data_IF_142988751199
#
_entry.id   IF_142988751199
#
_cell.length_a   1.000
_cell.length_b   1.000
_cell.length_c   1.000
_cell.angle_alpha   90.00
_cell.angle_beta   90.00
_cell.angle_gamma   90.00
#
_symmetry.space_group_name_H-M   'P 1'
#
loop_
_entity.id
_entity.type
_entity.pdbx_description
1 polymer ?
#
# COMPACT_ATOMS: atom_id res chain seq x y z
N UNK A 1 -15.30 21.51 22.94
CA UNK A 1 -15.56 20.48 22.69
C UNK A 1 -15.32 20.51 21.11
N UNK A 2 -15.32 21.56 20.20
CA UNK A 2 -15.13 21.38 18.75
C UNK A 2 -13.37 21.58 18.28
N UNK A 3 -12.36 21.54 19.14
CA UNK A 3 -11.48 21.41 19.13
C UNK A 3 -10.66 19.84 18.48
N UNK A 4 -10.92 19.01 19.39
CA UNK A 4 -10.57 17.53 19.02
C UNK A 4 -11.17 17.11 17.42
N UNK A 5 -11.77 17.68 17.25
CA UNK A 5 -12.81 17.34 15.88
C UNK A 5 -12.09 16.84 14.53
N UNK A 6 -11.02 17.88 14.20
CA UNK A 6 -10.24 18.45 13.37
C UNK A 6 -9.17 17.33 12.76
N UNK A 7 -8.43 16.92 13.96
CA UNK A 7 -7.18 16.05 14.04
C UNK A 7 -7.91 14.72 13.65
N UNK A 8 -9.03 14.11 14.70
CA UNK A 8 -9.69 12.95 13.95
C UNK A 8 -9.80 12.51 12.93
N UNK A 9 -10.81 13.40 12.08
CA UNK A 9 -11.34 13.62 10.87
C UNK A 9 -9.95 13.06 9.56
N UNK A 10 -8.62 13.85 9.77
CA UNK A 10 -7.66 13.92 9.46
C UNK A 10 -6.96 12.09 9.33
N UNK A 11 -6.89 11.51 10.24
CA UNK A 11 -6.35 10.51 10.74
C UNK A 11 -6.93 9.01 10.18
N UNK A 12 -8.63 9.82 10.63
CA UNK A 12 -9.51 8.45 9.59
C UNK A 12 -9.86 8.11 8.67
N UNK A 13 -9.78 9.31 7.62
CA UNK A 13 -9.22 9.18 6.12
C UNK A 13 -8.09 8.35 5.86
N UNK A 14 -6.97 8.56 6.27
CA UNK A 14 -5.66 7.97 6.16
C UNK A 14 -5.76 6.22 5.97
N UNK A 15 -6.18 5.80 6.95
CA UNK A 15 -5.85 4.60 7.13
C UNK A 15 -7.61 3.66 5.92
N UNK A 16 -7.96 4.26 5.69
CA UNK A 16 -9.27 3.71 4.76
C UNK A 16 -8.53 3.64 2.98
N UNK A 17 -7.41 4.38 2.65
CA UNK A 17 -7.02 4.33 1.51
C UNK A 17 -5.70 3.38 1.33
N UNK A 18 -5.02 3.05 2.30
CA UNK A 18 -4.15 2.01 2.48
C UNK A 18 -4.67 0.42 2.29
N UNK A 19 -5.79 0.06 2.71
CA UNK A 19 -6.32 -1.68 1.83
C UNK A 19 -6.56 -1.80 0.76
N UNK A 20 -6.65 -0.75 -0.50
CA UNK A 20 -6.84 -1.17 -2.07
C UNK A 20 -5.35 -1.33 -2.44
N UNK A 21 -4.02 -1.13 -1.69
CA UNK A 21 -2.72 -1.60 -2.07
C UNK A 21 -2.64 -3.12 -1.75
N UNK A 22 -2.92 -3.15 -0.43
CA UNK A 22 -2.74 -4.21 0.11
C UNK A 22 -3.60 -5.55 -0.35
N UNK A 23 -5.16 -5.32 -1.11
CA UNK A 23 -5.60 -6.34 -1.39
C UNK A 23 -5.10 -6.82 -2.83
N UNK A 24 -4.79 -6.53 -3.50
CA UNK A 24 -3.99 -6.89 -4.64
C UNK A 24 -2.78 -7.62 -3.92
N UNK A 25 -1.58 -7.05 -3.51
CA UNK A 25 -0.72 -7.34 -3.28
C UNK A 25 -0.70 -8.66 -1.87
N UNK A 26 -2.04 -9.31 -1.45
CA UNK A 26 -2.16 -10.13 -0.68
C UNK A 26 -2.90 -11.40 -1.77
N UNK A 27 -3.83 -11.01 -2.53
CA UNK A 27 -4.53 -11.98 -3.81
C UNK A 27 -2.89 -12.55 -4.37
N UNK A 28 -2.14 -11.98 -4.99
CA UNK A 28 -1.02 -11.89 -5.69
C UNK A 28 -0.43 -13.22 -4.66
N UNK A 29 -0.22 -13.27 -3.07
CA UNK A 29 0.56 -13.76 -2.20
C UNK A 29 -0.27 -15.43 -2.32
N UNK A 30 -1.67 -14.99 -1.85
CA UNK A 30 -2.48 -16.28 -2.16
C UNK A 30 -2.23 -17.32 -3.10
N UNK A 31 -2.41 -16.86 -4.48
CA UNK A 31 -2.03 -17.29 -5.81
C UNK A 31 -0.64 -17.73 -6.10
N UNK A 32 0.35 -16.65 -5.38
CA UNK A 32 1.60 -17.36 -5.36
C UNK A 32 1.98 -19.52 -4.32
N UNK A 33 1.33 -18.97 -3.07
CA UNK A 33 1.60 -20.06 -2.15
C UNK A 33 0.99 -21.20 -3.12
N UNK A 34 -0.45 -20.98 -3.57
CA UNK A 34 -1.34 -21.98 -4.01
C UNK A 34 -0.67 -22.63 -5.10
N UNK A 35 0.18 -21.81 -6.17
CA UNK A 35 1.30 -22.21 -7.01
C UNK A 35 2.37 -23.07 -6.99
N UNK A 36 2.51 -22.84 -5.49
CA UNK A 36 4.06 -23.46 -4.90
C UNK A 36 3.68 -24.45 -4.62
N UNK A 37 2.43 -24.90 -3.74
CA UNK A 37 1.60 -26.00 -3.35
C UNK A 37 1.17 -27.24 -4.54
N UNK A 38 0.91 -26.34 -5.49
CA UNK A 38 0.85 -27.16 -6.67
C UNK A 38 1.78 -28.23 -7.33
N UNK A 39 2.77 -27.03 -7.51
CA UNK A 39 4.61 -27.36 -8.01
C UNK A 39 4.99 -28.17 -7.56
N UNK A 40 4.88 -27.96 -5.29
CA UNK A 40 5.93 -28.87 -4.77
C UNK A 40 4.82 -29.90 -4.00
N UNK A 41 4.34 -30.38 -4.82
CA UNK A 41 2.87 -31.42 -3.65
C UNK A 41 3.74 -32.54 -2.88
N UNK A 42 4.64 -33.35 -3.06
CA UNK A 42 6.01 -34.15 -2.46
C UNK A 42 6.78 -33.48 -2.24
N UNK A 43 6.87 -32.45 -2.17
CA UNK A 43 8.26 -31.88 -1.46
C UNK A 43 8.29 -30.67 -1.00
N UNK A 44 7.66 -30.71 0.64
CA UNK A 44 7.37 -29.56 1.36
C UNK A 44 8.58 -28.63 1.70
N UNK A 45 9.71 -28.92 1.50
CA UNK A 45 11.19 -28.16 1.73
C UNK A 45 11.41 -27.32 0.48
N UNK A 46 10.54 -27.54 -0.51
CA UNK A 46 10.94 -26.84 -1.97
C UNK A 46 9.42 -26.12 -1.77
N UNK A 47 8.31 -26.65 -1.26
CA UNK A 47 6.76 -26.00 -1.52
C UNK A 47 7.62 -24.50 -0.14
N UNK A 48 7.86 -24.63 0.85
CA UNK A 48 8.54 -23.76 1.50
C UNK A 48 9.67 -22.87 1.23
N UNK A 49 10.38 -23.07 0.58
CA UNK A 49 11.29 -22.43 -0.19
C UNK A 49 10.56 -21.50 -1.28
N UNK A 50 9.73 -21.95 -1.96
CA UNK A 50 8.76 -21.24 -2.70
C UNK A 50 8.06 -20.18 -2.28
N UNK A 51 7.37 -20.07 -0.97
CA UNK A 51 6.55 -19.77 -0.29
C UNK A 51 7.59 -18.67 0.16
N UNK A 52 8.31 -18.70 0.57
CA UNK A 52 9.62 -17.48 1.28
C UNK A 52 9.56 -16.91 0.13
N UNK A 53 9.40 -17.02 -0.78
CA UNK A 53 9.71 -15.94 -2.13
C UNK A 53 8.27 -15.27 -2.76
N UNK A 54 7.04 -15.55 -2.32
CA UNK A 54 5.90 -14.96 -2.26
C UNK A 54 5.93 -14.26 -1.13
N UNK A 55 6.60 -14.18 0.16
CA UNK A 55 6.55 -13.41 1.46
C UNK A 55 7.04 -11.85 0.55
N UNK A 56 8.36 -12.41 0.02
CA UNK A 56 9.36 -11.41 -0.49
C UNK A 56 8.75 -10.52 -1.86
N UNK A 57 8.26 -11.43 -2.41
CA UNK A 57 7.25 -10.82 -3.56
C UNK A 57 6.01 -9.64 -3.10
N UNK A 58 5.41 -10.00 -2.30
CA UNK A 58 4.33 -9.52 -1.25
C UNK A 58 4.96 -7.84 -0.56
N UNK A 59 6.26 -8.13 -0.04
CA UNK A 59 6.92 -6.97 0.70
C UNK A 59 7.29 -6.41 -0.71
N UNK A 60 7.73 -6.47 -1.60
CA UNK A 60 8.23 -5.40 -2.64
C UNK A 60 6.55 -5.07 -3.16
N UNK A 61 5.94 -5.36 -3.59
CA UNK A 61 4.69 -4.62 -3.95
C UNK A 61 3.94 -4.04 -2.90
N UNK A 62 3.88 -4.36 -1.73
CA UNK A 62 3.56 -3.29 -0.79
C UNK A 62 4.34 -1.80 -0.28
N UNK A 63 5.55 -2.14 -0.59
CA UNK A 63 7.02 -1.20 -0.37
C UNK A 63 6.48 -0.60 -2.29
N UNK A 64 6.48 -0.92 -2.93
CA UNK A 64 6.48 0.00 -3.94
C UNK A 64 4.68 1.01 -4.06
N UNK A 65 3.70 0.24 -3.84
CA UNK A 65 2.49 0.72 -3.75
C UNK A 65 2.26 2.08 -2.88
N UNK A 66 3.23 1.97 -1.54
CA UNK A 66 3.32 2.86 -0.84
C UNK A 66 4.45 3.74 -1.27
N UNK A 67 5.19 3.65 -1.67
CA UNK A 67 6.16 4.88 -2.20
C UNK A 67 5.36 5.45 -3.55
N UNK A 68 4.92 4.73 -4.50
CA UNK A 68 3.59 5.34 -5.50
C UNK A 68 2.63 6.54 -4.88
N UNK A 69 2.55 6.18 -4.26
CA UNK A 69 1.30 6.45 -3.46
C UNK A 69 1.46 8.06 -2.31
N UNK A 70 2.82 8.15 -1.63
CA UNK A 70 3.61 8.69 -1.03
C UNK A 70 3.93 10.17 -2.31
N UNK A 71 4.33 9.40 -3.10
CA UNK A 71 4.80 10.30 -4.25
C UNK A 71 3.94 11.42 -5.05
N UNK A 72 2.63 10.99 -4.94
CA UNK A 72 1.54 11.37 -5.74
C UNK A 72 0.87 12.55 -4.48
N UNK A 73 0.75 12.13 -3.59
CA UNK A 73 0.08 12.97 -2.32
C UNK A 73 0.94 14.17 -1.98
N UNK A 74 2.48 13.67 -2.26
CA UNK A 74 2.97 14.96 -1.90
C UNK A 74 3.12 15.88 -3.20
N UNK A 75 2.87 15.19 -4.54
CA UNK A 75 2.77 16.29 -5.55
C UNK A 75 1.70 17.19 -5.74
N UNK A 76 0.11 16.51 -4.94
CA UNK A 76 -1.00 17.03 -4.60
C UNK A 76 -0.92 18.29 -3.72
N UNK A 77 -0.03 17.98 -2.68
CA UNK A 77 0.56 18.87 -2.02
C UNK A 77 1.20 20.30 -2.14
N UNK A 78 1.83 20.07 -2.98
CA UNK A 78 2.98 20.68 -3.50
C UNK A 78 2.15 21.71 -4.61
N UNK A 79 1.03 21.31 -5.05
CA UNK A 79 0.20 22.08 -6.41
C UNK A 79 -0.80 22.79 -5.72
N UNK A 80 -1.40 21.87 -4.29
CA UNK A 80 -2.18 22.67 -3.32
C UNK A 80 -1.64 24.22 -2.97
N UNK A 81 -0.45 24.01 -2.58
CA UNK A 81 0.43 24.90 -1.36
C UNK A 81 0.86 26.21 -2.85
N UNK A 82 0.69 25.89 -4.07
CA UNK A 82 1.63 26.93 -5.17
C UNK A 82 0.06 27.62 -5.16
N UNK A 83 -0.99 27.10 -5.74
CA UNK A 83 -2.61 27.67 -6.11
C UNK A 83 -3.09 28.29 -4.83
N UNK A 84 -2.76 28.13 -3.77
CA UNK A 84 -3.32 28.53 -2.73
C UNK A 84 -2.30 30.10 -2.68
N UNK A 85 -1.16 29.99 -2.51
CA UNK A 85 -0.28 31.28 -2.61
C UNK A 85 -0.75 32.25 -3.85
N UNK A 86 -0.72 31.61 -5.03
CA UNK A 86 -1.60 32.66 -6.13
C UNK A 86 -2.75 32.77 -5.93
N UNK A 87 -3.62 32.64 -5.44
CA UNK A 87 -4.71 33.28 -4.70
C UNK A 87 -4.66 34.42 -3.95
N UNK A 88 -3.95 34.24 -3.32
CA UNK A 88 -3.55 35.60 -1.85
C UNK A 88 -2.69 36.35 -2.52
N UNK A 89 -2.36 36.28 -3.70
CA UNK A 89 -1.44 37.57 -4.57
C UNK A 89 -1.94 38.06 -5.93
N UNK A 90 -3.14 37.60 -6.20
CA UNK A 90 -4.39 38.36 -7.13
C UNK A 90 -5.17 39.05 -6.22
#
# INVERSE_FOLDING_TARGET
MLRLIAPLTLALTATLLSPLAQADCADEQTWCETKCEVKHVTDDAAATGCKSKCVAARAACSTQSGAETAWDATKDAANKTKSFFKGLTE
#
